data_IF_523325104830
#
_entry.id   IF_523325104830
#
_cell.length_a   1.000
_cell.length_b   1.000
_cell.length_c   1.000
_cell.angle_alpha   90.00
_cell.angle_beta   90.00
_cell.angle_gamma   90.00
#
_symmetry.space_group_name_H-M   'P 1'
#
loop_
_entity.id
_entity.type
_entity.pdbx_description
1 polymer ?
#
# COMPACT_ATOMS: atom_id res chain seq x y z
N UNK A 1 -21.57 -93.10 -46.11
CA UNK A 1 -22.80 -92.18 -47.26
C UNK A 1 -23.63 -92.30 -47.01
N UNK A 2 -24.58 -90.83 -46.98
CA UNK A 2 -25.62 -90.42 -46.53
C UNK A 2 -26.02 -89.58 -45.06
N UNK A 3 -25.83 -88.20 -44.80
CA UNK A 3 -26.15 -87.05 -44.51
C UNK A 3 -25.66 -86.14 -44.06
N UNK A 4 -25.53 -85.05 -45.11
CA UNK A 4 -25.24 -83.31 -44.41
C UNK A 4 -25.49 -82.76 -45.41
N UNK A 5 -26.89 -81.81 -46.13
CA UNK A 5 -26.89 -81.00 -46.77
C UNK A 5 -27.62 -79.97 -46.26
N UNK A 6 -26.59 -79.26 -44.94
CA UNK A 6 -27.31 -78.16 -44.71
C UNK A 6 -26.83 -76.92 -46.03
N UNK A 7 -28.33 -75.97 -46.37
CA UNK A 7 -28.76 -75.01 -46.99
C UNK A 7 -28.02 -73.99 -46.40
N UNK A 8 -27.30 -73.57 -47.39
CA UNK A 8 -26.83 -71.91 -46.85
C UNK A 8 -27.72 -70.95 -47.37
N UNK A 9 -27.94 -70.20 -46.83
CA UNK A 9 -29.05 -69.05 -47.24
C UNK A 9 -28.50 -67.93 -48.15
N UNK A 10 -28.30 -67.87 -49.41
CA UNK A 10 -27.28 -66.66 -49.81
C UNK A 10 -28.20 -65.65 -49.63
N UNK A 11 -28.68 -64.66 -49.04
CA UNK A 11 -29.09 -63.57 -49.38
C UNK A 11 -28.64 -62.87 -50.70
N UNK A 12 -29.41 -62.38 -51.52
CA UNK A 12 -28.87 -61.53 -52.81
C UNK A 12 -28.51 -60.32 -52.31
N UNK A 13 -27.29 -59.78 -53.25
CA UNK A 13 -26.81 -58.25 -52.62
C UNK A 13 -27.06 -57.32 -54.12
N UNK A 14 -27.47 -55.87 -53.17
CA UNK A 14 -28.75 -55.32 -54.33
C UNK A 14 -28.11 -54.73 -55.52
N UNK A 15 -28.61 -55.22 -56.15
CA UNK A 15 -28.44 -54.59 -57.79
C UNK A 15 -28.54 -53.08 -57.60
N UNK A 16 -27.41 -52.10 -58.00
CA UNK A 16 -27.22 -50.82 -57.91
C UNK A 16 -27.68 -50.16 -59.19
N UNK A 17 -28.95 -50.27 -59.77
CA UNK A 17 -29.37 -49.71 -61.20
C UNK A 17 -30.22 -47.32 -60.65
N UNK A 18 -30.80 -47.69 -61.84
CA UNK A 18 -30.91 -46.57 -61.48
C UNK A 18 -32.68 -46.02 -60.58
N UNK A 19 -33.61 -47.30 -60.16
CA UNK A 19 -34.34 -47.39 -59.80
C UNK A 19 -34.49 -47.59 -58.17
N UNK A 20 -33.26 -48.56 -57.49
CA UNK A 20 -32.54 -48.16 -56.29
C UNK A 20 -32.07 -47.39 -56.16
N UNK A 21 -31.44 -46.58 -56.86
CA UNK A 21 -30.87 -44.62 -57.08
C UNK A 21 -31.73 -43.85 -56.40
N UNK A 22 -32.72 -44.08 -56.98
CA UNK A 22 -33.81 -43.04 -56.96
C UNK A 22 -34.73 -43.15 -55.84
N UNK A 23 -34.91 -44.63 -55.29
CA UNK A 23 -35.25 -45.45 -54.06
C UNK A 23 -34.85 -44.63 -52.97
N UNK A 24 -33.29 -44.88 -52.64
CA UNK A 24 -32.18 -44.32 -51.49
C UNK A 24 -32.44 -43.13 -51.65
N UNK A 25 -32.61 -41.82 -52.90
CA UNK A 25 -32.26 -40.55 -53.07
C UNK A 25 -33.70 -40.52 -51.92
N UNK A 26 -34.57 -40.80 -52.58
CA UNK A 26 -36.05 -40.44 -51.80
C UNK A 26 -36.37 -40.74 -50.35
N UNK A 27 -35.93 -42.07 -50.00
CA UNK A 27 -35.75 -42.47 -48.77
C UNK A 27 -35.05 -41.75 -47.88
N UNK A 28 -33.67 -40.89 -48.15
CA UNK A 28 -32.88 -39.93 -47.77
C UNK A 28 -33.54 -38.68 -47.56
N UNK A 29 -34.18 -38.24 -48.61
CA UNK A 29 -34.77 -37.00 -48.51
C UNK A 29 -36.40 -37.11 -47.97
N UNK A 30 -36.78 -38.16 -47.50
CA UNK A 30 -37.98 -38.59 -46.59
C UNK A 30 -37.70 -38.63 -45.25
N UNK A 31 -36.26 -39.11 -44.63
CA UNK A 31 -35.44 -39.02 -43.64
C UNK A 31 -35.17 -37.82 -43.19
N UNK A 32 -35.14 -36.82 -43.88
CA UNK A 32 -34.65 -35.44 -43.62
C UNK A 32 -35.87 -34.84 -42.84
N UNK A 33 -35.95 -34.67 -41.37
CA UNK A 33 -36.55 -33.97 -40.82
C UNK A 33 -36.11 -32.69 -39.79
N UNK A 34 -37.19 -31.54 -39.70
CA UNK A 34 -36.31 -30.41 -39.76
C UNK A 34 -36.03 -30.31 -38.25
N UNK A 35 -37.61 -30.91 -37.74
CA UNK A 35 -36.83 -30.62 -35.96
C UNK A 35 -35.87 -31.61 -35.63
N UNK A 36 -35.00 -33.01 -36.05
CA UNK A 36 -34.23 -33.54 -35.77
C UNK A 36 -32.82 -32.64 -36.11
N UNK A 37 -33.18 -31.90 -37.17
CA UNK A 37 -31.66 -30.75 -37.74
C UNK A 37 -31.77 -29.49 -36.56
N UNK A 38 -33.01 -28.72 -36.36
CA UNK A 38 -33.36 -27.81 -35.80
C UNK A 38 -33.13 -28.20 -34.15
N UNK A 39 -33.11 -29.62 -33.47
CA UNK A 39 -32.69 -29.86 -32.22
C UNK A 39 -30.79 -30.09 -32.08
N UNK A 40 -30.76 -30.74 -33.32
CA UNK A 40 -28.85 -30.85 -33.81
C UNK A 40 -28.19 -29.21 -34.05
N UNK A 41 -28.64 -28.46 -34.54
CA UNK A 41 -28.14 -27.15 -34.37
C UNK A 41 -28.30 -25.90 -32.89
N UNK A 42 -29.46 -26.26 -32.12
CA UNK A 42 -29.44 -25.92 -30.67
C UNK A 42 -28.53 -26.40 -29.81
N UNK A 43 -28.34 -28.21 -30.16
CA UNK A 43 -27.80 -28.94 -29.41
C UNK A 43 -25.83 -28.00 -29.20
N UNK A 44 -25.81 -28.10 -30.44
CA UNK A 44 -24.36 -27.20 -30.81
C UNK A 44 -24.15 -26.13 -30.70
N UNK A 45 -25.18 -25.22 -30.67
CA UNK A 45 -24.83 -23.46 -30.11
C UNK A 45 -24.92 -23.58 -28.73
N UNK A 46 -25.71 -24.65 -27.95
CA UNK A 46 -25.05 -24.96 -26.40
C UNK A 46 -23.84 -25.17 -25.95
N UNK A 47 -23.70 -26.14 -26.90
CA UNK A 47 -22.27 -26.76 -26.62
C UNK A 47 -20.67 -25.18 -27.16
N UNK A 48 -21.40 -24.61 -27.99
CA UNK A 48 -20.62 -23.50 -28.22
C UNK A 48 -20.58 -22.78 -27.04
N UNK A 49 -22.00 -21.95 -27.08
CA UNK A 49 -21.75 -21.47 -25.30
C UNK A 49 -20.90 -21.77 -24.43
N UNK A 50 -21.62 -23.34 -24.01
CA UNK A 50 -20.81 -23.37 -22.87
C UNK A 50 -18.95 -23.62 -22.44
N UNK A 51 -18.86 -23.86 -24.19
CA UNK A 51 -17.24 -24.26 -24.05
C UNK A 51 -16.74 -22.05 -23.88
N UNK A 52 -17.46 -21.33 -24.66
CA UNK A 52 -17.13 -19.84 -24.77
C UNK A 52 -16.95 -19.76 -23.28
N UNK A 53 -17.87 -20.14 -22.43
CA UNK A 53 -18.03 -19.62 -20.73
C UNK A 53 -17.02 -20.11 -20.26
N UNK A 54 -16.64 -21.64 -20.35
CA UNK A 54 -15.65 -22.15 -19.75
C UNK A 54 -14.45 -21.53 -20.29
N UNK A 55 -13.98 -21.17 -21.30
CA UNK A 55 -12.45 -20.82 -22.08
C UNK A 55 -12.55 -19.06 -20.91
N UNK A 56 -14.10 -18.35 -20.56
CA UNK A 56 -14.09 -17.13 -20.43
C UNK A 56 -13.39 -17.27 -18.89
N UNK A 57 -14.37 -18.30 -18.50
CA UNK A 57 -13.83 -18.64 -16.68
C UNK A 57 -12.52 -19.24 -16.30
N UNK A 58 -11.60 -19.54 -17.37
CA UNK A 58 -10.34 -20.11 -17.84
C UNK A 58 -9.57 -19.10 -17.65
N UNK A 59 -9.48 -18.01 -18.65
CA UNK A 59 -9.00 -16.63 -19.41
C UNK A 59 -8.98 -15.75 -17.60
N UNK A 60 -10.68 -15.38 -17.01
CA UNK A 60 -10.67 -14.61 -15.90
C UNK A 60 -9.43 -15.50 -14.63
N UNK A 61 -9.30 -16.61 -14.45
CA UNK A 61 -8.50 -17.07 -13.25
C UNK A 61 -6.98 -16.54 -13.47
N UNK A 62 -6.73 -17.33 -14.93
CA UNK A 62 -5.34 -16.43 -15.67
C UNK A 62 -4.96 -15.42 -15.12
N UNK A 63 -5.97 -14.03 -16.08
CA UNK A 63 -6.02 -12.73 -15.44
C UNK A 63 -5.78 -12.56 -13.98
N UNK A 64 -6.50 -12.98 -13.40
CA UNK A 64 -6.32 -12.71 -11.60
C UNK A 64 -5.37 -13.01 -10.96
N UNK A 65 -4.39 -14.90 -11.69
CA UNK A 65 -2.87 -14.86 -10.92
C UNK A 65 -2.52 -13.83 -11.38
N UNK A 66 -2.21 -13.51 -13.00
CA UNK A 66 -1.02 -12.27 -13.23
C UNK A 66 -1.47 -11.31 -12.53
N UNK A 67 -2.21 -10.57 -12.87
CA UNK A 67 -2.66 -9.28 -11.37
C UNK A 67 -2.27 -9.41 -9.81
N UNK A 68 -2.49 -10.30 -9.37
CA UNK A 68 -2.02 -10.67 -7.97
C UNK A 68 -0.52 -11.53 -8.05
N UNK A 69 0.00 -11.72 -8.28
CA UNK A 69 1.51 -11.49 -8.82
C UNK A 69 2.22 -10.32 -9.50
N UNK A 70 1.95 -9.90 -9.98
CA UNK A 70 2.68 -8.40 -9.96
C UNK A 70 2.16 -7.53 -9.06
N UNK A 71 1.13 -7.37 -8.40
CA UNK A 71 0.91 -7.15 -7.12
C UNK A 71 1.65 -7.33 -6.16
N UNK A 72 2.08 -8.55 -5.54
CA UNK A 72 3.02 -9.15 -4.56
C UNK A 72 4.26 -8.53 -4.89
N UNK A 73 4.83 -8.82 -6.25
CA UNK A 73 6.34 -7.97 -6.90
C UNK A 73 6.24 -6.82 -6.77
N UNK A 74 5.40 -5.89 -6.39
CA UNK A 74 4.93 -4.31 -6.32
C UNK A 74 5.34 -4.21 -5.53
N UNK A 75 4.62 -4.95 -3.83
CA UNK A 75 5.15 -4.74 -2.88
C UNK A 75 5.93 -4.98 -2.64
N UNK A 76 6.93 -5.97 -2.76
CA UNK A 76 8.21 -6.90 -2.13
C UNK A 76 9.09 -5.27 -2.77
N UNK A 77 8.51 -5.30 -3.86
CA UNK A 77 10.18 -3.88 -4.26
C UNK A 77 9.54 -3.08 -3.63
N UNK A 78 8.30 -2.19 -3.27
CA UNK A 78 8.21 -1.09 -2.33
C UNK A 78 8.49 -1.53 -0.95
N UNK A 79 8.67 -2.33 -0.48
CA UNK A 79 9.22 -2.99 1.16
C UNK A 79 10.68 -2.53 0.92
N UNK A 80 11.21 -3.65 -0.13
CA UNK A 80 12.54 -3.65 -0.19
C UNK A 80 13.17 -1.75 0.07
N UNK A 81 12.77 -1.16 -1.05
CA UNK A 81 12.91 0.50 -1.27
C UNK A 81 12.82 1.42 0.28
N UNK A 82 11.69 0.86 1.25
CA UNK A 82 11.58 1.62 2.11
C UNK A 82 12.56 1.02 3.27
N UNK A 83 12.99 -0.34 3.12
CA UNK A 83 13.90 -0.95 4.26
C UNK A 83 14.97 -0.23 4.11
N UNK A 84 15.64 -0.70 2.77
CA UNK A 84 17.25 -0.59 2.54
C UNK A 84 17.38 0.88 1.98
N UNK A 85 16.52 1.48 1.48
CA UNK A 85 16.68 3.15 0.84
C UNK A 85 16.28 4.15 1.63
N UNK A 86 15.28 4.16 2.05
CA UNK A 86 14.45 5.25 2.56
C UNK A 86 15.07 5.97 4.02
N UNK A 87 15.48 4.99 4.52
CA UNK A 87 16.57 5.58 6.03
C UNK A 87 17.73 6.18 5.11
N UNK A 88 18.26 5.93 4.62
CA UNK A 88 19.33 6.70 4.72
C UNK A 88 18.93 7.73 3.32
N UNK A 89 18.34 7.96 2.55
CA UNK A 89 17.42 9.19 2.04
C UNK A 89 17.19 10.04 2.86
N UNK A 90 16.47 9.34 4.07
CA UNK A 90 16.12 10.62 4.71
C UNK A 90 17.52 11.28 6.08
N UNK A 91 18.40 10.78 6.20
CA UNK A 91 19.45 10.36 6.68
C UNK A 91 20.52 12.14 5.88
N UNK A 92 20.52 11.84 4.15
CA UNK A 92 21.19 12.81 3.83
C UNK A 92 19.92 14.04 3.70
N UNK A 93 18.52 13.68 3.72
CA UNK A 93 18.04 15.02 4.10
C UNK A 93 17.85 16.08 4.89
N UNK A 94 18.02 15.06 6.01
CA UNK A 94 18.32 15.63 7.60
C UNK A 94 19.49 16.76 7.98
N UNK A 95 20.71 15.95 7.04
CA UNK A 95 21.79 16.69 7.35
C UNK A 95 22.43 17.40 6.52
N UNK A 96 21.69 17.44 4.67
CA UNK A 96 21.67 19.20 3.76
C UNK A 96 20.95 20.15 4.36
N UNK A 97 19.60 19.88 5.47
CA UNK A 97 18.71 20.75 5.38
C UNK A 97 19.29 20.96 7.01
N UNK A 98 19.63 20.44 7.74
CA UNK A 98 20.56 21.15 9.00
C UNK A 98 22.11 21.74 8.25
N UNK A 99 22.65 21.65 7.35
CA UNK A 99 23.82 22.22 7.34
C UNK A 99 22.88 23.56 6.35
N UNK A 100 21.88 23.63 5.84
CA UNK A 100 21.39 24.87 5.37
C UNK A 100 20.75 25.37 6.39
N UNK A 101 20.26 25.43 7.64
CA UNK A 101 19.77 25.59 8.62
C UNK A 101 20.56 26.55 8.93
N UNK A 102 21.56 25.90 9.15
CA UNK A 102 22.64 26.40 9.95
C UNK A 102 23.80 27.51 9.03
N UNK A 103 23.80 27.52 7.86
CA UNK A 103 24.13 28.40 6.69
C UNK A 103 23.27 30.06 7.03
N UNK A 104 22.26 29.72 7.04
CA UNK A 104 20.80 30.74 6.31
C UNK A 104 20.91 31.03 8.03
N UNK A 105 20.56 30.49 9.17
CA UNK A 105 19.65 30.98 10.67
C UNK A 105 20.67 30.78 11.64
N UNK A 106 22.03 30.42 11.26
CA UNK A 106 22.80 30.27 12.58
C UNK A 106 22.40 29.07 13.51
N UNK A 107 23.34 28.71 14.45
CA UNK A 107 22.59 27.72 15.42
C UNK A 107 21.99 28.75 16.02
N UNK A 108 20.52 27.23 16.84
CA UNK A 108 19.50 27.87 17.67
C UNK A 108 20.19 28.24 19.29
N UNK A 109 19.94 28.86 19.84
CA UNK A 109 20.00 29.40 21.27
C UNK A 109 19.38 28.48 21.99
N UNK A 110 20.03 27.85 22.64
CA UNK A 110 19.48 27.30 24.00
C UNK A 110 19.14 27.88 25.20
N UNK A 111 18.06 28.28 25.67
CA UNK A 111 17.82 28.64 26.62
C UNK A 111 17.25 27.33 27.98
N UNK A 112 16.66 27.88 28.73
CA UNK A 112 16.19 26.69 30.20
C UNK A 112 15.30 25.32 29.51
N UNK A 113 16.11 24.36 29.97
CA UNK A 113 15.69 23.04 30.09
C UNK A 113 13.92 23.32 30.56
N UNK A 114 12.75 22.71 29.59
CA UNK A 114 11.68 23.24 29.55
C UNK A 114 10.99 21.73 29.92
N UNK A 115 11.41 20.55 29.55
CA UNK A 115 10.99 19.09 29.39
C UNK A 115 12.38 17.84 29.74
N UNK A 116 12.48 16.89 29.85
CA UNK A 116 13.01 15.98 29.30
C UNK A 116 12.36 14.71 28.96
N UNK A 117 12.09 14.27 27.89
CA UNK A 117 11.89 12.71 27.83
C UNK A 117 12.71 11.70 27.76
N UNK A 118 12.66 10.17 27.09
CA UNK A 118 13.23 9.64 26.90
C UNK A 118 14.10 9.53 25.73
N UNK A 119 13.78 10.19 24.71
CA UNK A 119 14.69 10.47 23.79
C UNK A 119 15.56 11.70 23.77
N UNK A 120 15.30 12.81 24.68
CA UNK A 120 16.31 13.49 24.73
C UNK A 120 16.09 14.57 25.77
N UNK A 121 16.61 16.08 25.48
CA UNK A 121 16.37 17.07 26.48
C UNK A 121 15.57 18.52 25.27
N UNK A 122 14.52 19.17 26.31
CA UNK A 122 13.62 19.85 25.22
C UNK A 122 14.34 21.29 26.05
N UNK A 123 14.92 21.95 25.43
CA UNK A 123 14.84 23.67 25.46
C UNK A 123 13.64 24.24 25.28
N UNK A 124 13.26 25.70 25.70
CA UNK A 124 13.24 26.90 25.56
C UNK A 124 14.44 27.94 24.81
N UNK A 125 13.57 28.73 23.48
CA UNK A 125 14.70 28.87 22.59
C UNK A 125 13.48 30.05 22.35
N UNK A 126 14.29 31.85 22.59
CA UNK A 126 13.67 32.81 22.16
C UNK A 126 13.02 32.89 20.97
N UNK A 127 13.47 33.25 20.05
CA UNK A 127 13.60 32.85 18.58
C UNK A 127 14.43 32.36 17.98
N UNK A 128 14.35 31.73 16.31
CA UNK A 128 15.30 31.01 15.60
C UNK A 128 14.47 31.06 14.43
N UNK A 129 15.22 31.76 12.91
CA UNK A 129 15.05 31.89 11.93
C UNK A 129 13.46 32.09 11.67
N UNK A 130 13.02 33.44 12.11
CA UNK A 130 11.96 34.30 12.09
C UNK A 130 10.85 33.73 13.21
N UNK A 131 11.06 32.41 13.72
CA UNK A 131 9.67 31.73 14.68
C UNK A 131 10.39 31.90 15.92
N UNK A 132 8.36 32.56 16.79
CA UNK A 132 9.40 32.90 18.27
C UNK A 132 8.23 32.90 18.99
N UNK A 133 7.45 32.03 19.90
CA UNK A 133 8.68 31.40 20.67
C UNK A 133 9.04 29.77 20.18
N UNK A 134 10.17 29.26 20.49
CA UNK A 134 10.72 28.14 20.27
C UNK A 134 10.85 27.19 21.24
N UNK A 135 10.60 25.63 20.48
CA UNK A 135 11.57 24.30 21.63
C UNK A 135 12.18 23.98 20.64
N UNK A 136 13.63 23.42 21.26
CA UNK A 136 14.64 23.00 20.67
C UNK A 136 14.34 21.08 21.49
N UNK A 137 14.39 20.36 20.99
CA UNK A 137 14.46 18.72 21.30
C UNK A 137 15.62 18.82 20.79
N UNK A 138 16.80 18.23 21.72
CA UNK A 138 17.84 17.52 21.49
C UNK A 138 17.40 16.41 21.87
N UNK A 139 18.69 15.67 20.52
CA UNK A 139 18.14 13.86 20.46
C UNK A 139 19.39 13.31 20.37
N UNK A 140 20.20 12.97 20.74
CA UNK A 140 21.43 11.78 20.85
C UNK A 140 21.47 10.52 20.57
N UNK A 141 21.59 10.08 19.16
CA UNK A 141 21.62 9.08 18.83
C UNK A 141 22.22 8.14 19.13
N UNK A 142 22.55 6.95 19.70
CA UNK A 142 23.43 5.88 20.44
C UNK A 142 23.89 5.68 19.11
N UNK A 143 23.41 5.19 18.05
CA UNK A 143 23.94 4.03 16.65
C UNK A 143 23.25 4.54 15.58
N UNK A 144 23.60 4.51 14.73
CA UNK A 144 23.38 4.26 13.35
C UNK A 144 21.50 3.72 12.95
N UNK A 145 21.23 2.97 13.56
CA UNK A 145 19.72 2.31 13.73
C UNK A 145 18.68 3.77 14.30
N UNK A 146 18.95 4.04 15.38
CA UNK A 146 18.75 5.23 16.14
C UNK A 146 18.51 6.53 15.03
N UNK A 147 19.86 6.66 14.82
CA UNK A 147 19.67 8.19 12.90
C UNK A 147 19.15 7.55 12.48
N UNK A 148 19.06 6.51 11.61
CA UNK A 148 18.45 6.42 10.71
C UNK A 148 16.51 6.79 11.32
N UNK A 149 16.45 5.93 12.13
CA UNK A 149 14.70 6.17 12.37
C UNK A 149 14.82 7.72 12.84
N UNK A 150 15.47 8.65 13.56
CA UNK A 150 15.10 9.78 13.64
C UNK A 150 14.87 10.39 12.60
N UNK A 151 16.37 10.28 11.52
CA UNK A 151 16.17 11.06 10.36
C UNK A 151 15.06 10.52 9.45
N UNK A 152 13.97 9.44 9.37
CA UNK A 152 12.66 9.06 8.76
C UNK A 152 11.71 9.91 9.67
N UNK A 153 11.47 10.21 11.08
CA UNK A 153 10.73 10.63 11.63
C UNK A 153 10.99 11.97 11.37
N UNK A 154 11.97 12.86 10.94
CA UNK A 154 12.05 14.00 10.70
C UNK A 154 11.49 13.92 9.67
N UNK A 155 11.95 13.57 8.51
CA UNK A 155 11.43 13.34 7.40
C UNK A 155 10.10 13.52 6.97
N UNK A 156 9.10 12.80 7.79
CA UNK A 156 8.00 12.26 6.91
C UNK A 156 7.49 14.04 8.46
N UNK A 157 7.84 14.39 9.11
CA UNK A 157 7.22 14.84 10.16
C UNK A 157 7.51 16.54 9.03
N UNK A 158 8.63 16.35 8.35
CA UNK A 158 8.44 17.94 7.65
C UNK A 158 7.69 17.84 6.56
N UNK A 159 7.87 16.61 5.64
CA UNK A 159 7.16 16.55 4.51
C UNK A 159 5.52 16.78 4.66
N UNK A 160 4.86 16.56 5.71
CA UNK A 160 3.27 17.19 5.94
C UNK A 160 2.88 18.55 5.95
N UNK A 161 2.06 19.07 5.08
CA UNK A 161 1.68 20.47 5.11
C UNK A 161 1.14 20.71 6.75
N UNK A 162 1.06 21.77 7.04
CA UNK A 162 0.96 22.63 8.22
C UNK A 162 -0.09 22.03 8.67
N UNK A 163 -0.58 21.74 9.97
CA UNK A 163 -1.98 21.78 10.43
C UNK A 163 -2.41 22.03 11.76
N UNK A 164 -3.03 22.64 12.69
CA UNK A 164 -3.30 23.39 13.36
C UNK A 164 -3.42 22.62 14.84
N UNK A 165 -3.59 21.35 14.54
CA UNK A 165 -3.42 20.26 15.67
C UNK A 165 -2.48 18.88 15.40
N UNK A 166 -1.27 19.70 14.69
CA UNK A 166 0.06 18.96 14.90
C UNK A 166 0.92 19.46 14.97
N UNK A 167 2.09 19.86 15.78
CA UNK A 167 3.10 20.43 16.23
C UNK A 167 4.05 20.76 15.31
N UNK A 168 4.52 21.70 14.14
CA UNK A 168 5.59 21.69 12.88
C UNK A 168 6.78 21.72 13.69
N UNK A 169 7.53 20.56 12.92
CA UNK A 169 8.85 21.44 13.13
C UNK A 169 9.19 22.14 11.72
N UNK A 170 9.93 22.95 12.74
CA UNK A 170 10.44 24.38 12.18
C UNK A 170 12.08 24.32 10.81
N UNK A 171 12.71 23.63 11.47
CA UNK A 171 13.93 23.23 11.20
C UNK A 171 14.83 22.10 12.05
N UNK A 172 16.07 21.82 11.18
CA UNK A 172 16.77 20.97 12.32
C UNK A 172 18.13 21.35 12.31
N UNK A 173 18.89 21.23 12.99
CA UNK A 173 20.91 21.72 13.13
C UNK A 173 21.24 20.38 14.30
N UNK A 174 21.95 19.51 13.53
CA UNK A 174 23.21 18.88 13.92
C UNK A 174 24.34 20.04 14.53
N UNK A 175 24.87 19.51 16.43
CA UNK A 175 25.57 20.06 16.70
C UNK A 175 26.57 19.49 17.03
N UNK A 176 27.42 19.12 16.39
CA UNK A 176 29.02 18.75 15.78
C UNK A 176 29.39 18.87 17.51
N UNK A 177 29.55 19.82 18.62
CA UNK A 177 29.92 20.41 19.58
C UNK A 177 29.55 19.38 20.85
N UNK A 178 28.36 19.11 21.02
CA UNK A 178 27.56 18.46 22.11
C UNK A 178 28.31 17.53 22.85
N UNK A 179 28.58 17.35 24.30
CA UNK A 179 29.19 16.72 24.63
C UNK A 179 30.45 16.73 25.14
N UNK A 180 31.16 17.77 24.05
CA UNK A 180 32.38 18.07 24.04
C UNK A 180 32.90 17.63 22.92
N UNK A 181 32.27 17.11 22.13
CA UNK A 181 32.50 16.68 20.30
C UNK A 181 32.76 15.25 20.93
N UNK A 182 32.56 14.54 21.46
CA UNK A 182 32.04 13.27 21.49
C UNK A 182 31.00 12.42 20.97
N UNK A 183 29.68 13.24 21.12
CA UNK A 183 28.44 12.68 20.22
C UNK A 183 27.94 13.79 19.51
N UNK A 184 27.37 13.61 18.38
CA UNK A 184 26.56 14.79 17.68
C UNK A 184 25.29 14.86 18.36
N UNK A 185 24.68 15.85 18.38
CA UNK A 185 23.68 16.38 18.67
C UNK A 185 22.67 16.58 17.66
N UNK A 186 21.54 16.06 16.92
CA UNK A 186 20.33 17.03 16.85
C UNK A 186 19.48 16.98 17.29
N UNK A 187 19.47 18.72 17.14
CA UNK A 187 18.42 19.61 17.74
C UNK A 187 17.38 20.23 16.33
N UNK A 188 15.81 19.37 16.86
CA UNK A 188 15.13 19.91 16.35
C UNK A 188 14.29 21.16 16.55
N UNK A 189 14.04 22.25 15.80
CA UNK A 189 13.32 23.22 16.30
C UNK A 189 12.19 23.11 15.70
N UNK A 190 10.94 23.75 17.00
CA UNK A 190 9.76 23.22 17.13
C UNK A 190 8.31 24.79 17.45
N UNK A 191 7.89 24.54 17.01
CA UNK A 191 6.76 25.73 17.95
C UNK A 191 6.40 25.49 19.28
N UNK A 192 6.88 26.34 20.24
CA UNK A 192 6.91 26.27 21.91
C UNK A 192 5.23 26.84 22.31
N UNK A 193 4.79 25.37 22.65
CA UNK A 193 3.55 24.93 23.16
C UNK A 193 3.37 25.70 24.62
N UNK A 194 2.55 26.08 25.43
CA UNK A 194 2.11 26.33 26.69
C UNK A 194 2.88 25.21 27.96
N UNK A 195 1.89 24.75 27.51
CA UNK A 195 2.13 23.00 28.38
C UNK A 195 1.71 21.87 27.74
N UNK A 196 2.12 20.19 28.33
CA UNK A 196 1.43 19.32 27.77
C UNK A 196 0.02 18.48 28.52
N UNK A 197 -0.84 18.08 27.92
CA UNK A 197 -2.04 17.47 28.57
C UNK A 197 -1.57 16.95 29.61
N UNK A 198 -0.59 16.36 30.14
CA UNK A 198 -0.46 16.04 31.51
C UNK A 198 -0.03 16.63 32.52
N UNK A 199 0.08 18.11 32.24
CA UNK A 199 0.73 19.32 33.25
C UNK A 199 -0.71 19.65 33.12
N UNK A 200 -1.28 19.67 32.28
CA UNK A 200 -2.38 20.89 32.17
C UNK A 200 -3.51 19.94 33.14
N UNK A 201 -4.10 18.10 32.91
CA UNK A 201 -4.55 17.61 34.13
C UNK A 201 -3.96 17.73 35.33
N UNK A 202 -3.09 18.12 35.47
CA UNK A 202 -2.30 18.09 36.90
C UNK A 202 -3.18 19.59 38.00
N UNK A 203 -2.91 20.39 36.71
CA UNK A 203 -3.00 21.68 37.28
C UNK A 203 -5.24 21.97 37.44
N UNK A 204 -5.32 21.09 37.25
CA UNK A 204 -6.51 21.03 37.57
C UNK A 204 -8.09 21.76 35.81
N UNK A 205 -6.74 21.33 34.80
CA UNK A 205 -8.18 21.20 33.53
C UNK A 205 -9.09 20.79 33.92
N UNK A 206 -10.66 21.42 33.48
CA UNK A 206 -11.54 20.92 33.51
C UNK A 206 -12.35 19.97 32.31
N UNK A 207 -13.61 20.00 32.99
CA UNK A 207 -14.06 18.14 32.16
C UNK A 207 -14.31 18.90 30.79
N UNK A 208 -14.96 20.31 30.52
CA UNK A 208 -15.02 20.58 29.14
C UNK A 208 -14.14 21.06 28.29
N UNK A 209 -12.85 21.48 28.94
CA UNK A 209 -11.60 21.79 28.29
C UNK A 209 -10.81 20.44 27.74
N UNK A 210 -11.34 19.26 28.62
CA UNK A 210 -10.84 17.87 28.77
C UNK A 210 -11.35 17.38 27.25
N UNK A 211 -12.70 17.55 26.87
CA UNK A 211 -13.39 17.18 26.24
C UNK A 211 -12.87 17.51 24.40
N UNK A 212 -12.97 19.19 24.31
CA UNK A 212 -12.52 19.98 23.47
C UNK A 212 -11.03 19.22 22.92
N UNK A 213 -9.88 19.14 24.02
CA UNK A 213 -8.57 18.81 23.92
C UNK A 213 -8.43 17.32 23.21
N UNK A 214 -9.64 16.06 23.51
CA UNK A 214 -9.95 15.24 22.88
C UNK A 214 -10.14 15.02 21.42
N UNK A 215 -10.87 15.77 21.01
CA UNK A 215 -11.85 16.25 19.78
C UNK A 215 -10.49 17.29 18.77
N UNK A 216 -10.03 17.86 19.43
CA UNK A 216 -8.58 18.20 18.44
C UNK A 216 -7.32 17.52 18.77
N UNK A 217 -7.07 16.62 19.34
CA UNK A 217 -6.33 15.15 18.84
C UNK A 217 -7.36 13.96 17.98
N UNK A 218 -8.16 13.76 18.15
CA UNK A 218 -8.91 13.06 17.26
C UNK A 218 -8.93 13.79 15.55
N UNK A 219 -8.91 14.51 15.79
CA UNK A 219 -8.69 16.15 14.63
C UNK A 219 -7.59 15.40 14.03
N UNK A 220 -6.36 16.00 15.16
CA UNK A 220 -4.99 15.35 14.71
C UNK A 220 -4.98 14.32 13.75
N UNK A 221 -5.22 13.07 14.64
CA UNK A 221 -4.88 11.77 14.02
C UNK A 221 -5.55 11.82 12.83
N UNK A 222 -7.13 12.09 12.60
CA UNK A 222 -7.61 11.95 11.47
C UNK A 222 -6.73 12.35 10.38
N UNK A 223 -6.53 13.62 10.19
CA UNK A 223 -5.51 14.38 9.65
C UNK A 223 -3.94 13.57 9.70
N UNK A 224 -3.43 13.44 10.18
CA UNK A 224 -2.02 12.22 9.67
C UNK A 224 -2.48 10.38 8.92
N UNK A 225 -3.25 10.35 9.87
CA UNK A 225 -3.72 9.54 8.88
C UNK A 225 -4.05 9.21 7.58
N UNK A 226 -4.75 10.44 7.13
CA UNK A 226 -4.95 11.11 6.01
C UNK A 226 -3.80 11.27 4.93
N UNK A 227 -2.56 11.65 5.99
CA UNK A 227 -1.12 11.32 5.05
C UNK A 227 -0.62 9.76 5.15
N UNK A 228 -1.21 9.01 5.69
CA UNK A 228 -0.78 7.99 5.59
C UNK A 228 0.49 7.71 7.03
N UNK A 229 0.38 8.50 7.84
CA UNK A 229 1.17 8.75 9.01
C UNK A 229 0.56 8.08 9.59
N UNK A 230 1.18 7.12 11.10
CA UNK A 230 0.59 6.98 12.19
C UNK A 230 1.53 7.12 13.61
N UNK A 231 0.33 8.13 14.51
CA UNK A 231 1.56 7.83 15.69
C UNK A 231 1.70 6.25 16.47
N UNK A 232 2.93 6.20 16.77
CA UNK A 232 3.19 5.30 17.66
C UNK A 232 3.57 5.30 19.22
N UNK A 233 3.55 6.80 19.60
CA UNK A 233 3.67 6.72 21.13
C UNK A 233 1.93 7.53 21.53
#
# INVERSE_FOLDING_TARGET
MRQMVQTISWKPYPIVDSDWKKYVTNDVLDSLSESRLAKSICLQFRDRLKHSHENFIASLKELEAVHSGRMRRTDDRREQVRKNHAPGFAKFALESTSLIDVIIHGMPQLGREIGRGQYGVVYSCSRWAGYNPCAIKSVVPPDDKHWNDLAMEFYYTRSIPEHKRVVQIRGAVIDYTYGGGITPAVLLIMDRMVCDLYAAIKNGLDWMARLQVAIDVIHGIRYLHGQGLVHRD
#
